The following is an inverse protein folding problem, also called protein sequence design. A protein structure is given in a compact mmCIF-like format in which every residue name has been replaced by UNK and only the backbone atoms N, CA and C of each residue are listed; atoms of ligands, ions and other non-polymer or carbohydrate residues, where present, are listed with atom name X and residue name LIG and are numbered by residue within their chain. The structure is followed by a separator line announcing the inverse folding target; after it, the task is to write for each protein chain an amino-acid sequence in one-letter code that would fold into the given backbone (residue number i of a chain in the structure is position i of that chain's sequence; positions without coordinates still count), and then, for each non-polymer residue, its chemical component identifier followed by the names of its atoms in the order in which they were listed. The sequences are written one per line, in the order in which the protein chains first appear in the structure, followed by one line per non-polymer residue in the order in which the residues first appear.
data_IF_250753951723
#
_entry.id   IF_250753951723
#
_cell.length_a   1.000
_cell.length_b   1.000
_cell.length_c   1.000
_cell.angle_alpha   90.00
_cell.angle_beta   90.00
_cell.angle_gamma   90.00
#
_symmetry.space_group_name_H-M   'P 1'
#
loop_
_entity.id
_entity.type
_entity.pdbx_description
1 polymer ?
#
# COMPACT_ATOMS: atom_id res chain seq x y z
N UNK A 1 0.47 -32.92 -7.21
CA UNK A 1 1.44 -31.38 -6.53
C UNK A 1 1.13 -30.71 -7.78
N UNK A 2 -0.17 -30.05 -7.42
CA UNK A 2 -0.46 -28.72 -8.88
C UNK A 2 0.36 -27.90 -8.92
N UNK A 3 1.39 -27.91 -9.58
CA UNK A 3 2.10 -26.34 -10.52
C UNK A 3 1.28 -25.61 -10.56
N UNK A 4 -0.35 -25.78 -11.65
CA UNK A 4 -1.30 -25.07 -11.82
C UNK A 4 -1.51 -23.65 -10.78
N UNK A 5 -1.29 -24.15 -9.12
CA UNK A 5 -1.27 -23.30 -8.40
C UNK A 5 -0.48 -22.36 -8.51
N UNK A 6 0.81 -22.70 -8.16
CA UNK A 6 1.93 -22.08 -8.00
C UNK A 6 2.22 -21.01 -8.99
N UNK A 7 1.44 -21.35 -10.66
CA UNK A 7 2.15 -20.16 -11.69
C UNK A 7 0.73 -19.00 -11.36
N UNK A 8 -0.52 -19.66 -11.29
CA UNK A 8 -1.39 -18.46 -10.66
C UNK A 8 -1.28 -17.81 -9.33
N UNK A 9 -0.63 -17.95 -8.76
CA UNK A 9 -0.29 -17.50 -7.06
C UNK A 9 1.25 -16.33 -7.69
N UNK A 10 2.06 -16.88 -8.34
CA UNK A 10 2.89 -16.12 -8.81
C UNK A 10 2.67 -14.38 -10.23
N UNK A 11 1.46 -14.98 -10.50
CA UNK A 11 0.97 -14.03 -11.99
C UNK A 11 0.12 -12.96 -10.94
N UNK A 12 -0.75 -13.40 -9.89
CA UNK A 12 -1.17 -12.57 -8.87
C UNK A 12 -0.27 -11.34 -7.99
N UNK A 13 0.70 -12.42 -7.69
CA UNK A 13 2.10 -11.67 -6.91
C UNK A 13 2.43 -10.93 -7.54
N UNK A 14 2.32 -11.00 -8.92
CA UNK A 14 3.05 -10.00 -9.71
C UNK A 14 2.32 -8.54 -10.15
N UNK A 15 1.28 -8.91 -10.81
CA UNK A 15 0.07 -7.73 -10.27
C UNK A 15 -0.20 -6.99 -9.06
N UNK A 16 -0.11 -7.83 -7.96
CA UNK A 16 -0.34 -7.09 -6.62
C UNK A 16 0.79 -6.32 -6.59
N UNK A 17 2.23 -6.35 -6.92
CA UNK A 17 3.03 -5.58 -6.70
C UNK A 17 2.88 -4.28 -7.85
N UNK A 18 2.80 -4.87 -9.21
CA UNK A 18 2.53 -3.49 -9.81
C UNK A 18 1.42 -2.57 -9.42
N UNK A 19 0.47 -3.40 -8.76
CA UNK A 19 -0.65 -2.13 -8.17
C UNK A 19 0.08 -1.22 -6.78
N UNK A 20 1.06 -1.76 -5.61
CA UNK A 20 1.43 -0.94 -5.17
C UNK A 20 2.33 0.02 -5.40
N UNK A 21 2.89 -0.53 -6.65
CA UNK A 21 4.20 0.58 -7.19
C UNK A 21 3.64 1.56 -7.86
N UNK A 22 2.70 1.22 -8.72
CA UNK A 22 1.61 2.49 -9.12
C UNK A 22 0.59 3.52 -7.99
N UNK A 23 0.45 2.87 -7.25
CA UNK A 23 0.15 3.28 -5.80
C UNK A 23 1.20 4.24 -4.93
N UNK A 24 2.29 3.74 -5.28
CA UNK A 24 3.40 4.60 -4.36
C UNK A 24 3.91 5.79 -5.10
N UNK A 25 3.75 5.91 -6.58
CA UNK A 25 4.17 6.66 -7.81
C UNK A 25 3.60 8.18 -7.04
N UNK A 26 2.06 7.61 -6.70
CA UNK A 26 1.38 8.61 -5.86
C UNK A 26 2.01 9.92 -5.35
N UNK A 27 2.72 8.82 -4.12
CA UNK A 27 3.43 9.51 -3.26
C UNK A 27 4.39 10.71 -3.55
N UNK A 28 5.03 11.04 -4.61
CA UNK A 28 6.40 11.51 -5.38
C UNK A 28 5.45 12.96 -5.87
N UNK A 29 4.49 13.27 -5.60
CA UNK A 29 3.03 14.24 -6.55
C UNK A 29 2.41 14.63 -5.80
N UNK A 30 2.05 13.71 -4.72
CA UNK A 30 0.61 14.34 -3.43
C UNK A 30 0.59 13.34 -2.23
N UNK A 31 1.91 12.96 -1.78
CA UNK A 31 1.39 12.38 -0.41
C UNK A 31 0.52 12.49 0.88
N UNK A 32 0.26 14.27 0.52
CA UNK A 32 -0.48 14.68 1.81
C UNK A 32 -1.62 14.84 1.31
N UNK A 33 -2.21 14.15 -0.04
CA UNK A 33 -3.30 13.85 -0.28
C UNK A 33 -4.40 12.53 0.35
N UNK A 34 -3.34 11.72 0.75
CA UNK A 34 -3.38 10.68 1.45
C UNK A 34 -3.85 10.85 2.77
N UNK A 35 -5.00 9.34 2.90
CA UNK A 35 -5.47 9.62 4.29
C UNK A 35 -4.69 9.55 5.74
N UNK A 36 -4.77 10.25 7.07
CA UNK A 36 -4.01 10.40 8.12
C UNK A 36 -4.53 9.35 8.71
N UNK A 37 -3.03 8.54 9.05
CA UNK A 37 -3.23 7.45 10.14
C UNK A 37 -3.07 7.37 11.42
N UNK A 38 -2.64 8.75 12.04
CA UNK A 38 -3.05 9.40 13.39
C UNK A 38 -3.62 10.74 13.28
N UNK A 39 -4.37 11.04 13.96
CA UNK A 39 -4.86 12.51 14.51
C UNK A 39 -3.89 13.50 15.12
N UNK A 40 -2.99 12.95 15.71
CA UNK A 40 -1.76 13.51 16.23
C UNK A 40 -0.21 13.56 15.71
N UNK A 41 -0.32 12.74 14.71
CA UNK A 41 0.89 13.16 13.33
C UNK A 41 0.27 13.59 11.59
N UNK A 42 0.14 14.27 11.57
CA UNK A 42 -0.13 14.95 10.22
C UNK A 42 0.65 14.01 9.15
N UNK A 43 2.08 13.64 9.39
CA UNK A 43 3.12 13.02 8.24
C UNK A 43 2.64 11.97 8.52
N UNK A 44 2.32 10.91 9.74
CA UNK A 44 2.01 9.39 9.36
C UNK A 44 0.21 9.62 8.46
N UNK A 45 0.81 8.57 7.20
CA UNK A 45 -0.19 8.61 6.69
C UNK A 45 -0.64 7.33 5.85
N UNK A 46 -1.59 7.18 5.24
CA UNK A 46 -1.90 5.67 4.34
C UNK A 46 -2.55 6.32 2.88
N UNK A 47 -2.12 4.88 1.92
CA UNK A 47 -2.11 4.81 0.79
C UNK A 47 -3.15 3.77 1.11
N UNK A 48 -4.52 3.41 0.60
CA UNK A 48 -5.35 2.68 0.08
C UNK A 48 -4.87 2.06 -1.18
N UNK A 49 -4.39 1.67 -1.61
CA UNK A 49 -4.12 0.21 -2.62
C UNK A 49 -5.36 -0.73 -3.40
N UNK A 50 -6.42 -0.22 -4.10
CA UNK A 50 -7.40 -1.10 -4.49
C UNK A 50 -6.78 -2.06 -5.41
N UNK A 51 -7.09 -3.69 -4.93
CA UNK A 51 -6.34 -4.57 -5.61
C UNK A 51 -7.65 -6.01 -5.48
N UNK A 52 -7.74 -6.56 -6.88
CA UNK A 52 -8.83 -7.63 -6.76
C UNK A 52 -9.72 -7.42 -5.66
N UNK A 53 -10.35 -8.67 -4.89
CA UNK A 53 -11.06 -8.46 -3.64
C UNK A 53 -10.72 -7.93 -2.67
N UNK A 54 -9.44 -7.78 -2.48
CA UNK A 54 -8.88 -7.65 -0.80
C UNK A 54 -7.42 -6.62 -1.25
N UNK A 55 -7.63 -5.17 -1.08
CA UNK A 55 -7.05 -3.47 -1.20
C UNK A 55 -5.65 -4.02 -0.19
N UNK A 56 -4.79 -3.31 -0.60
CA UNK A 56 -3.85 -3.05 0.49
C UNK A 56 -3.49 -1.88 0.76
N UNK A 57 -3.13 -1.83 2.19
CA UNK A 57 -2.92 -0.51 2.57
C UNK A 57 -1.38 -0.20 2.75
N UNK A 58 -0.65 0.52 2.41
CA UNK A 58 0.53 1.11 2.24
C UNK A 58 0.99 2.54 3.94
N UNK A 59 1.38 1.46 4.97
CA UNK A 59 1.77 2.85 5.76
C UNK A 59 2.74 3.77 5.63
N UNK A 60 3.06 5.08 5.69
CA UNK A 60 4.27 5.26 4.89
C UNK A 60 4.42 6.80 6.20
N UNK A 61 5.43 7.57 6.06
CA UNK A 61 5.46 9.16 6.74
C UNK A 61 6.11 9.59 6.26
N UNK A 62 5.79 10.87 5.79
CA UNK A 62 6.12 12.38 5.11
C UNK A 62 7.54 12.81 6.38
N UNK A 63 8.98 12.56 5.75
CA UNK A 63 9.80 12.73 6.52
C UNK A 63 10.06 14.34 5.81
N UNK A 64 10.19 14.46 4.58
CA UNK A 64 10.54 15.97 4.05
C UNK A 64 9.39 16.27 2.43
N UNK A 65 9.45 17.48 2.54
CA UNK A 65 9.26 17.38 0.78
C UNK A 65 9.20 16.53 -0.11
N UNK A 66 10.30 16.51 -0.27
CA UNK A 66 11.13 15.23 -1.22
C UNK A 66 10.98 13.90 -0.74
N UNK A 67 11.16 13.72 0.75
CA UNK A 67 11.14 12.59 0.91
C UNK A 67 10.14 11.62 2.10
N UNK A 68 9.63 10.46 1.34
CA UNK A 68 8.58 9.58 1.77
C UNK A 68 9.16 8.25 2.37
N UNK A 69 9.37 7.92 3.64
CA UNK A 69 9.41 6.51 4.10
C UNK A 69 7.99 5.61 4.10
N UNK A 70 7.96 4.55 3.40
CA UNK A 70 7.08 3.41 3.86
C UNK A 70 7.32 2.45 5.03
N UNK A 71 6.68 2.51 5.96
CA UNK A 71 6.85 1.96 7.00
C UNK A 71 6.50 0.47 6.96
N UNK A 72 5.16 0.26 6.46
CA UNK A 72 4.62 -1.26 6.23
C UNK A 72 3.96 -1.17 4.86
N UNK A 73 3.68 -2.30 4.44
CA UNK A 73 2.57 -2.70 3.65
C UNK A 73 1.91 -4.28 4.50
N UNK A 74 0.56 -3.64 3.87
CA UNK A 74 -0.44 -4.85 4.85
C UNK A 74 -1.51 -5.14 3.31
N UNK A 75 -2.61 -5.89 4.29
CA UNK A 75 -3.38 -6.74 3.66
C UNK A 75 -4.63 -5.92 4.30
N UNK A 76 -5.36 -5.35 3.54
CA UNK A 76 -6.70 -4.34 3.92
C UNK A 76 -7.75 -5.35 5.02
N UNK A 77 -7.73 -6.66 4.98
CA UNK A 77 -8.37 -7.32 5.41
C UNK A 77 -7.38 -8.29 6.64
N UNK A 78 -6.21 -7.86 6.71
CA UNK A 78 -5.79 -8.87 7.56
C UNK A 78 -5.57 -7.68 9.30
N UNK A 79 -5.97 -6.55 9.15
CA UNK A 79 -6.60 -6.13 10.46
C UNK A 79 -7.68 -4.95 9.92
N UNK A 80 -8.55 -5.28 11.54
CA UNK A 80 -9.94 -4.46 11.37
C UNK A 80 -9.15 -2.60 11.53
N UNK A 81 -9.25 -2.32 10.79
CA UNK A 81 -8.97 -0.50 10.66
C UNK A 81 -10.07 0.11 11.75
N UNK A 82 -10.22 0.32 12.52
CA UNK A 82 -10.91 0.93 13.76
C UNK A 82 -10.06 2.32 13.52
#
# INVERSE_FOLDING_TARGET
MYPFLLDQDAAVAERALQAIRQGVEVLRSFPFTCRKAAERNPFLRELIVSFEVSGYVALFEIESDQQVTILAIRLQREDDYY
#
